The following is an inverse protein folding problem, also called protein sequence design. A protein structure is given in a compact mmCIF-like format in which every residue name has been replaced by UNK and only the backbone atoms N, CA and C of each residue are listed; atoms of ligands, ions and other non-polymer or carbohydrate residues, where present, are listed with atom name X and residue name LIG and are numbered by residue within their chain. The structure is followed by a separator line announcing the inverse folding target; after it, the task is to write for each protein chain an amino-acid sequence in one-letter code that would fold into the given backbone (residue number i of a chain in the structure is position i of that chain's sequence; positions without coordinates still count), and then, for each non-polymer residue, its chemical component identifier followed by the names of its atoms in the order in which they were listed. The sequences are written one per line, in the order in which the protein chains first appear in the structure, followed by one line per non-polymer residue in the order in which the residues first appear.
data_IF_099910425342
#
_entry.id   IF_099910425342
#
_cell.length_a   1.000
_cell.length_b   1.000
_cell.length_c   1.000
_cell.angle_alpha   90.00
_cell.angle_beta   90.00
_cell.angle_gamma   90.00
#
_symmetry.space_group_name_H-M   'P 1'
#
loop_
_entity.id
_entity.type
_entity.pdbx_description
1 polymer ?
#
# COMPACT_ATOMS: atom_id res chain seq x y z
N UNK A 1 -13.35 -7.68 12.66
CA UNK A 1 -13.10 -6.83 11.64
C UNK A 1 -13.88 -5.56 11.98
N UNK A 2 -13.12 -4.36 13.14
CA UNK A 2 -13.71 -3.29 13.05
C UNK A 2 -12.21 -2.14 12.67
N UNK A 3 -11.05 -2.76 12.08
CA UNK A 3 -10.06 -1.77 12.08
C UNK A 3 -10.66 -0.90 10.65
N UNK A 4 -10.93 -1.48 9.06
CA UNK A 4 -11.16 -2.04 7.91
C UNK A 4 -12.39 -0.53 7.74
N UNK A 5 -13.45 -0.55 8.74
CA UNK A 5 -14.60 0.34 8.84
C UNK A 5 -15.79 0.06 7.64
N UNK A 6 -15.36 -0.92 6.79
CA UNK A 6 -16.13 -1.18 5.91
C UNK A 6 -16.23 -0.67 4.39
N UNK A 7 -14.18 0.28 4.34
CA UNK A 7 -13.64 0.39 3.48
C UNK A 7 -13.43 -0.67 2.43
N UNK A 8 -13.89 -0.90 1.27
CA UNK A 8 -13.82 -1.68 0.12
C UNK A 8 -12.16 -2.08 -0.07
N UNK A 9 -12.13 -0.47 -0.78
CA UNK A 9 -10.87 -0.59 -0.83
C UNK A 9 -9.35 -0.82 0.05
N UNK A 10 -9.63 -0.67 1.27
CA UNK A 10 -9.18 -0.64 2.64
C UNK A 10 -9.11 -2.58 2.93
N UNK A 11 -10.32 -3.00 2.60
CA UNK A 11 -10.64 -4.31 2.67
C UNK A 11 -9.73 -5.44 1.28
N UNK A 12 -9.96 -4.78 0.08
CA UNK A 12 -8.99 -5.26 -0.92
C UNK A 12 -7.58 -5.03 -0.86
N UNK A 13 -7.38 -4.26 -0.45
CA UNK A 13 -5.89 -3.83 0.49
C UNK A 13 -4.71 -4.55 0.82
N UNK A 14 -6.10 -4.93 2.09
CA UNK A 14 -5.72 -5.55 3.45
C UNK A 14 -5.26 -7.12 2.75
N UNK A 15 -6.02 -7.67 2.13
CA UNK A 15 -6.27 -9.04 1.58
C UNK A 15 -4.99 -9.23 0.33
N UNK A 16 -4.77 -7.87 -0.22
CA UNK A 16 -3.23 -8.09 -1.19
C UNK A 16 -1.62 -7.74 -0.04
N UNK A 17 -1.97 -7.23 0.95
CA UNK A 17 -1.28 -7.16 2.00
C UNK A 17 -0.84 -8.62 2.55
N UNK A 18 -1.93 -9.42 3.17
CA UNK A 18 -1.52 -10.66 3.62
C UNK A 18 -1.35 -11.92 2.72
N UNK A 19 -1.61 -11.78 1.51
CA UNK A 19 -1.19 -12.88 -0.37
C UNK A 19 0.45 -12.29 0.29
N UNK A 20 1.06 -11.09 0.33
CA UNK A 20 2.03 -10.56 -0.18
C UNK A 20 3.35 -10.89 1.11
N UNK A 21 2.77 -10.81 2.33
CA UNK A 21 2.93 -11.19 3.58
C UNK A 21 3.48 -12.88 3.53
N UNK A 22 2.79 -13.53 2.98
CA UNK A 22 2.63 -15.22 2.90
C UNK A 22 3.42 -15.49 2.19
N UNK A 23 3.65 -14.73 0.81
CA UNK A 23 5.08 -15.08 -0.34
C UNK A 23 6.26 -14.32 0.06
N UNK A 24 6.63 -13.41 1.41
CA UNK A 24 7.66 -12.85 1.88
C UNK A 24 7.80 -11.81 1.16
N UNK A 25 7.08 -11.54 0.20
CA UNK A 25 7.84 -9.69 -0.66
C UNK A 25 7.38 -8.65 0.18
N UNK A 26 6.32 -8.69 0.88
CA UNK A 26 5.89 -7.49 1.94
C UNK A 26 7.01 -7.54 3.38
N UNK A 27 8.09 -7.26 2.68
CA UNK A 27 9.47 -6.67 3.82
C UNK A 27 9.68 -5.59 3.75
N UNK A 28 10.85 -5.05 4.44
CA UNK A 28 11.77 -4.09 4.26
C UNK A 28 13.22 -4.14 3.52
N UNK A 29 13.38 -5.31 2.64
CA UNK A 29 14.61 -5.10 2.12
C UNK A 29 15.02 -5.10 0.58
N UNK A 30 15.50 -3.56 0.66
CA UNK A 30 16.16 -2.58 -0.25
C UNK A 30 16.91 -3.53 -1.57
N UNK A 31 17.35 -4.69 -1.59
CA UNK A 31 18.02 -5.49 -2.35
C UNK A 31 16.90 -6.45 -3.09
N UNK A 32 15.59 -6.88 -3.14
CA UNK A 32 14.47 -6.99 -3.72
C UNK A 32 15.13 -6.59 -5.55
N UNK A 33 15.33 -5.44 -5.35
CA UNK A 33 15.16 -4.79 -7.15
C UNK A 33 17.01 -3.67 -6.70
N UNK A 34 18.19 -4.40 -6.97
CA UNK A 34 19.77 -4.00 -7.03
C UNK A 34 19.88 -3.39 -7.40
N UNK A 35 19.20 -2.83 -9.00
CA UNK A 35 19.75 -2.10 -10.29
C UNK A 35 18.31 -0.86 -10.27
N UNK A 36 17.47 -1.34 -9.70
CA UNK A 36 16.52 -0.25 -9.25
C UNK A 36 16.85 1.33 -8.40
N UNK A 37 16.91 2.47 -9.43
CA UNK A 37 17.12 3.22 -8.13
C UNK A 37 15.85 4.26 -7.45
N UNK A 38 15.75 4.86 -6.65
CA UNK A 38 14.51 5.70 -5.74
C UNK A 38 14.39 4.97 -4.85
N UNK A 39 15.10 3.79 -4.01
CA UNK A 39 14.52 3.63 -2.51
C UNK A 39 14.67 4.70 -1.95
N UNK A 40 14.16 4.81 -0.89
CA UNK A 40 14.33 5.78 0.85
C UNK A 40 15.90 6.29 0.61
N UNK A 41 16.26 7.65 0.88
CA UNK A 41 17.42 7.77 1.24
C UNK A 41 17.87 8.94 1.98
N UNK A 42 16.84 9.05 3.01
CA UNK A 42 16.97 10.04 4.07
C UNK A 42 16.77 9.30 5.56
N UNK A 43 17.85 10.14 5.79
CA UNK A 43 17.74 9.32 7.53
C UNK A 43 18.68 8.10 7.70
N UNK A 44 18.93 7.49 8.95
CA UNK A 44 20.07 6.12 9.17
C UNK A 44 19.60 5.08 7.83
N UNK A 45 20.35 3.77 7.93
CA UNK A 45 19.88 2.67 7.32
C UNK A 45 18.71 2.27 7.69
N UNK A 46 18.00 2.24 9.16
CA UNK A 46 17.11 1.89 9.52
C UNK A 46 15.58 2.42 9.49
N UNK A 47 15.96 3.88 9.53
CA UNK A 47 14.53 4.62 8.70
C UNK A 47 14.57 4.14 7.69
N UNK A 48 15.28 4.55 6.46
CA UNK A 48 14.87 4.37 5.11
C UNK A 48 14.62 2.67 4.65
N UNK A 49 14.87 1.80 5.65
CA UNK A 49 13.85 0.34 5.72
C UNK A 49 12.78 0.47 6.10
N UNK A 50 12.42 1.23 6.82
CA UNK A 50 10.88 1.48 7.78
C UNK A 50 10.52 2.35 6.33
N UNK A 51 10.62 3.54 6.06
CA UNK A 51 10.40 4.17 4.81
C UNK A 51 10.10 3.53 4.03
N UNK A 52 10.33 2.35 3.66
CA UNK A 52 10.65 1.91 2.35
C UNK A 52 9.32 0.53 2.62
N UNK A 53 9.29 -0.39 3.94
CA UNK A 53 8.03 -1.07 4.22
C UNK A 53 6.91 -0.26 4.20
N UNK A 54 7.01 1.26 5.04
CA UNK A 54 5.74 1.93 4.89
C UNK A 54 5.38 1.82 3.06
N UNK A 55 5.94 2.28 2.33
CA UNK A 55 5.94 2.66 1.01
C UNK A 55 5.43 1.44 0.28
N UNK A 56 5.56 0.47 0.83
CA UNK A 56 5.21 -0.73 -0.11
C UNK A 56 3.85 -1.25 0.18
N UNK A 57 3.78 -1.07 1.45
CA UNK A 57 2.08 -0.95 2.08
C UNK A 57 0.95 0.21 1.71
N UNK A 58 2.17 1.47 1.69
CA UNK A 58 0.76 2.43 0.72
C UNK A 58 0.60 2.14 -0.57
N UNK A 59 1.26 1.50 -1.18
CA UNK A 59 1.33 1.48 -2.74
C UNK A 59 0.40 0.07 -3.00
N UNK A 60 -0.58 -0.54 -1.81
CA UNK A 60 -2.00 -1.13 -2.43
C UNK A 60 -2.92 -0.78 -2.34
N UNK A 61 -3.02 0.94 -2.10
CA UNK A 61 -3.97 1.83 -2.54
C UNK A 61 -3.48 2.99 -3.50
N UNK A 62 -4.87 3.40 -4.46
CA UNK A 62 -4.38 4.64 -4.94
C UNK A 62 -3.98 5.95 -4.67
N UNK A 63 -2.89 6.28 -5.28
CA UNK A 63 -2.99 7.93 -5.60
C UNK A 63 -4.16 8.61 -6.04
N UNK A 64 -5.10 9.11 -5.72
CA UNK A 64 -6.28 9.94 -5.97
C UNK A 64 -5.64 11.21 -6.51
N UNK A 65 -5.65 11.11 -8.16
CA UNK A 65 -5.25 12.23 -9.35
C UNK A 65 -6.35 12.42 -10.36
N UNK A 66 -6.14 13.97 -10.59
CA UNK A 66 -6.50 14.43 -12.01
C UNK A 66 -6.29 13.13 -13.28
N UNK A 67 -6.92 13.28 -14.36
CA UNK A 67 -6.81 12.24 -15.11
C UNK A 67 -5.81 12.97 -16.43
N UNK A 68 -4.52 12.96 -15.77
CA UNK A 68 -3.40 13.40 -16.35
C UNK A 68 -2.72 12.39 -16.14
N UNK A 69 -1.26 12.61 -17.39
CA UNK A 69 -0.08 11.26 -16.65
C UNK A 69 0.66 11.79 -15.23
N UNK A 70 0.79 10.57 -14.84
CA UNK A 70 2.16 11.26 -13.71
C UNK A 70 3.13 12.00 -13.36
N UNK A 71 2.80 12.78 -12.62
CA UNK A 71 3.83 14.06 -12.60
C UNK A 71 4.83 13.60 -11.51
N UNK A 72 4.83 13.23 -10.52
CA UNK A 72 5.10 13.36 -9.45
C UNK A 72 6.75 12.21 -9.73
N UNK A 73 7.56 12.55 -8.51
CA UNK A 73 9.04 11.96 -8.66
C UNK A 73 9.20 10.28 -9.18
N UNK A 74 10.26 10.29 -9.55
CA UNK A 74 10.24 8.87 -10.64
C UNK A 74 10.95 7.88 -9.44
N UNK A 75 10.55 6.83 -8.88
CA UNK A 75 11.30 5.52 -7.71
C UNK A 75 10.97 4.66 -8.93
N UNK A 76 11.99 3.90 -9.82
CA UNK A 76 11.77 2.92 -10.62
C UNK A 76 12.17 1.59 -9.11
N UNK A 77 12.62 1.48 -8.32
CA UNK A 77 12.20 0.19 -7.02
C UNK A 77 10.82 0.13 -6.64
N UNK A 78 10.20 1.42 -6.51
CA UNK A 78 8.11 1.61 -5.73
C UNK A 78 8.05 0.60 -6.98
N UNK A 79 8.28 1.38 -8.93
CA UNK A 79 7.09 0.82 -9.72
C UNK A 79 7.75 -0.51 -10.12
N UNK A 80 8.62 -1.23 -9.90
CA UNK A 80 9.50 -2.56 -9.87
C UNK A 80 8.46 -3.14 -8.91
N UNK A 81 7.96 -2.65 -7.62
CA UNK A 81 7.21 -3.59 -6.90
C UNK A 81 5.49 -2.91 -6.99
N UNK A 82 5.45 -1.98 -7.71
CA UNK A 82 3.83 -2.09 -8.00
C UNK A 82 3.56 -3.27 -8.90
N UNK A 83 4.57 -3.57 -9.97
CA UNK A 83 4.54 -4.82 -10.92
C UNK A 83 3.90 -6.03 -10.14
N UNK A 84 4.80 -5.98 -9.30
CA UNK A 84 4.81 -7.34 -7.61
C UNK A 84 3.30 -7.45 -7.17
N UNK A 85 2.86 -6.05 -6.93
CA UNK A 85 1.62 -5.78 -6.37
C UNK A 85 0.73 -6.28 -7.36
N UNK A 86 0.73 -5.69 -8.86
CA UNK A 86 -0.40 -5.65 -9.46
C UNK A 86 -0.36 -7.56 -10.01
N UNK A 87 0.71 -8.26 -9.89
CA UNK A 87 0.39 -9.46 -10.15
C UNK A 87 -0.26 -10.32 -9.60
N UNK A 88 0.00 -9.70 -8.13
CA UNK A 88 -0.49 -10.21 -7.30
C UNK A 88 -2.18 -10.47 -6.83
N UNK A 89 -2.62 -9.11 -7.42
CA UNK A 89 -3.92 -8.51 -7.50
C UNK A 89 -4.85 -9.66 -8.65
N UNK A 90 -3.82 -9.64 -9.91
CA UNK A 90 -4.75 -10.10 -10.83
C UNK A 90 -5.00 -11.57 -10.55
N UNK A 91 -3.63 -12.33 -10.08
CA UNK A 91 -3.88 -13.48 -9.68
C UNK A 91 -5.33 -14.03 -8.60
N UNK A 92 -5.17 -12.87 -7.63
CA UNK A 92 -6.44 -12.88 -6.53
C UNK A 92 -7.87 -12.96 -7.39
N UNK A 93 -7.48 -11.70 -8.61
CA UNK A 93 -8.51 -11.61 -9.40
C UNK A 93 -9.64 -12.77 -9.86
N UNK A 94 -8.18 -13.53 -11.22
CA UNK A 94 -7.94 -14.67 -11.40
C UNK A 94 -8.64 -15.99 -10.81
N UNK A 95 -8.32 -15.96 -8.88
CA UNK A 95 -9.06 -17.15 -8.37
C UNK A 95 -10.68 -16.80 -8.32
N UNK A 96 -11.13 -15.85 -7.96
CA UNK A 96 -12.07 -14.88 -7.36
C UNK A 96 -13.02 -15.20 -8.47
N UNK A 97 -12.64 -15.14 -9.90
CA UNK A 97 -13.88 -15.41 -11.45
C UNK A 97 -13.69 -16.79 -11.48
N UNK A 98 -12.67 -17.47 -10.88
CA UNK A 98 -12.32 -19.05 -11.04
C UNK A 98 -13.83 -19.43 -10.36
N UNK A 99 -13.70 -19.53 -8.62
CA UNK A 99 -14.40 -19.29 -7.76
C UNK A 99 -15.92 -19.18 -8.09
N UNK A 100 -15.89 -17.99 -8.53
CA UNK A 100 -17.83 -17.27 -8.85
C UNK A 100 -17.94 -18.61 -10.04
N UNK A 101 -17.44 -18.65 -11.45
CA UNK A 101 -17.30 -19.80 -12.35
C UNK A 101 -17.86 -21.10 -11.98
N UNK A 102 -16.88 -21.63 -10.80
CA UNK A 102 -17.19 -23.11 -10.69
C UNK A 102 -18.52 -22.80 -9.34
N UNK A 103 -19.28 -22.04 -8.65
CA UNK A 103 -20.02 -21.91 -8.15
C UNK A 103 -21.44 -21.44 -8.58
N UNK A 104 -21.13 -20.97 -9.42
CA UNK A 104 -22.17 -21.00 -10.74
C UNK A 104 -22.79 -22.20 -11.57
N UNK A 105 -21.62 -22.71 -12.23
CA UNK A 105 -21.62 -24.04 -12.97
C UNK A 105 -22.02 -25.09 -12.27
N UNK A 106 -21.39 -25.25 -11.20
CA UNK A 106 -21.52 -27.05 -9.84
C UNK A 106 -22.91 -26.47 -9.70
N UNK A 107 -23.80 -25.15 -9.44
CA UNK A 107 -25.32 -24.94 -8.88
C UNK A 107 -25.34 -24.84 -7.45
N UNK A 108 -24.04 -24.26 -6.81
CA UNK A 108 -23.73 -24.00 -5.60
C UNK A 108 -24.10 -22.57 -5.57
N UNK A 109 -25.11 -21.70 -6.35
CA UNK A 109 -25.26 -20.49 -6.57
C UNK A 109 -26.73 -20.23 -7.46
N UNK A 110 -27.44 -19.24 -6.87
CA UNK A 110 -28.93 -18.73 -7.57
C UNK A 110 -28.34 -18.14 -8.51
N UNK A 111 -28.67 -18.86 -9.82
CA UNK A 111 -28.36 -18.62 -11.29
C UNK A 111 -29.76 -17.52 -11.96
N UNK A 112 -30.36 -16.89 -11.22
CA UNK A 112 -31.05 -15.52 -11.38
C UNK A 112 -30.30 -14.61 -11.87
N UNK A 113 -29.48 -14.36 -12.11
CA UNK A 113 -28.47 -13.42 -12.71
C UNK A 113 -28.90 -12.58 -13.83
N UNK A 114 -29.36 -11.26 -13.79
CA UNK A 114 -30.05 -10.27 -14.57
C UNK A 114 -29.25 -9.97 -15.14
N UNK A 115 -27.41 -10.12 -15.17
CA UNK A 115 -26.30 -9.45 -16.27
C UNK A 115 -25.06 -10.53 -15.42
N UNK A 116 -24.75 -11.35 -16.79
CA UNK A 116 -23.16 -11.59 -16.58
C UNK A 116 -22.03 -10.71 -16.24
N UNK A 117 -22.03 -9.54 -17.14
CA UNK A 117 -21.35 -8.42 -16.96
C UNK A 117 -21.12 -7.59 -15.88
N UNK A 118 -22.53 -7.25 -15.05
CA UNK A 118 -22.56 -6.41 -13.59
C UNK A 118 -21.69 -7.46 -12.66
N UNK A 119 -22.36 -8.94 -12.76
CA UNK A 119 -21.73 -9.67 -11.41
C UNK A 119 -20.06 -9.52 -12.22
N UNK A 120 -19.60 -9.89 -12.96
CA UNK A 120 -18.24 -9.23 -13.51
C UNK A 120 -17.28 -8.10 -12.47
N UNK A 121 -18.22 -6.96 -13.17
CA UNK A 121 -17.47 -5.55 -12.41
C UNK A 121 -17.53 -5.77 -11.17
N UNK A 122 -18.88 -6.38 -10.64
CA UNK A 122 -18.94 -6.10 -9.02
C UNK A 122 -17.82 -7.05 -8.21
N UNK A 123 -16.88 -8.04 -8.69
CA UNK A 123 -16.11 -8.55 -8.14
C UNK A 123 -14.83 -7.93 -8.00
N UNK A 124 -14.22 -8.40 -6.43
CA UNK A 124 -12.81 -7.52 -6.15
C UNK A 124 -11.90 -7.68 -7.21
N UNK A 125 -10.91 -6.69 -7.21
CA UNK A 125 -9.53 -6.61 -7.69
C UNK A 125 -10.08 -6.48 -9.09
N UNK A 126 -10.55 -5.69 -9.53
CA UNK A 126 -11.21 -5.28 -10.78
C UNK A 126 -9.86 -4.44 -11.54
N UNK A 127 -9.42 -3.55 -10.47
CA UNK A 127 -8.68 -1.99 -11.36
C UNK A 127 -7.34 -2.79 -10.60
N UNK A 128 -6.18 -2.47 -11.96
CA UNK A 128 -4.84 -2.41 -10.84
C UNK A 128 -4.55 -1.10 -10.02
N UNK A 129 -3.96 -1.44 -8.92
CA UNK A 129 -3.27 0.08 -8.57
C UNK A 129 -2.24 0.84 -9.16
N UNK A 130 -2.03 1.87 -8.67
CA UNK A 130 -0.74 3.00 -9.34
C UNK A 130 -0.04 3.45 -8.55
N UNK A 131 1.34 2.81 -8.64
CA UNK A 131 2.37 3.10 -7.97
C UNK A 131 2.23 5.06 -7.34
N UNK A 132 1.83 5.35 -7.43
CA UNK A 132 1.61 6.91 -6.68
C UNK A 132 1.53 7.18 -5.16
N UNK A 133 0.79 6.49 -4.84
CA UNK A 133 0.28 6.47 -3.22
C UNK A 133 2.35 6.29 -2.38
N UNK A 134 2.61 4.92 -3.37
CA UNK A 134 4.12 3.91 -2.77
C UNK A 134 4.87 5.42 -2.60
N UNK A 135 4.59 5.84 -3.79
CA UNK A 135 5.90 7.35 -3.85
C UNK A 135 5.71 8.04 -3.56
N UNK A 136 3.95 9.12 -3.19
CA UNK A 136 3.77 9.79 -2.31
C UNK A 136 4.61 9.92 -0.43
N UNK A 137 3.86 8.38 -0.46
CA UNK A 137 4.46 7.95 1.04
C UNK A 137 6.18 8.14 1.55
N UNK A 138 6.90 7.66 0.31
CA UNK A 138 8.21 7.87 0.33
C UNK A 138 8.82 9.21 0.30
N UNK A 139 8.24 9.94 -0.42
CA UNK A 139 8.36 11.12 -0.50
C UNK A 139 8.36 12.16 0.70
N UNK A 140 7.22 11.67 1.46
CA UNK A 140 6.58 12.55 2.47
C UNK A 140 7.88 11.98 3.59
N UNK A 141 8.17 10.65 4.23
CA UNK A 141 8.81 10.51 5.05
C UNK A 141 10.05 10.81 4.94
N UNK A 142 10.93 10.85 3.70
CA UNK A 142 12.31 11.15 3.06
C UNK A 142 12.34 12.54 3.92
N UNK A 143 10.94 13.82 2.91
CA UNK A 143 11.28 14.80 3.25
C UNK A 143 11.11 15.59 4.48
N UNK A 144 10.17 14.68 5.42
CA UNK A 144 10.48 14.84 7.00
C UNK A 144 11.92 14.84 7.75
N UNK A 145 12.77 13.99 7.18
CA UNK A 145 14.01 13.68 7.48
C UNK A 145 14.86 14.81 7.01
N UNK A 146 14.55 15.32 6.03
CA UNK A 146 15.07 16.47 5.97
C UNK A 146 15.13 17.72 6.44
N UNK A 147 14.25 17.95 7.39
CA UNK A 147 13.61 18.84 8.33
C UNK A 147 14.70 18.86 9.61
N UNK A 148 14.83 19.65 10.47
CA UNK A 148 15.55 20.06 11.15
C UNK A 148 15.21 19.60 12.34
N UNK A 149 14.06 19.24 12.89
CA UNK A 149 12.63 18.40 13.47
C UNK A 149 11.43 17.45 13.22
N UNK A 150 12.02 16.79 12.45
CA UNK A 150 10.80 15.72 11.94
C UNK A 150 9.65 15.34 12.63
N UNK A 151 9.99 15.20 13.81
CA UNK A 151 8.71 14.95 14.62
C UNK A 151 7.86 16.12 14.94
N UNK A 152 8.00 17.41 14.63
CA UNK A 152 7.48 18.49 15.50
C UNK A 152 6.12 18.59 14.20
N UNK A 153 4.84 18.48 14.78
CA UNK A 153 3.82 19.13 14.15
C UNK A 153 3.86 20.17 12.67
N UNK A 154 4.75 21.12 13.20
CA UNK A 154 5.27 22.26 12.24
C UNK A 154 6.18 21.87 11.06
N UNK A 155 6.60 20.94 10.87
CA UNK A 155 7.89 20.15 10.10
C UNK A 155 6.72 19.14 9.21
N UNK A 156 5.38 18.30 10.05
CA UNK A 156 4.81 17.47 8.62
C UNK A 156 3.95 18.09 8.11
N UNK A 157 3.24 19.56 8.97
CA UNK A 157 2.36 19.86 7.94
C UNK A 157 2.92 21.04 6.74
N UNK A 158 4.35 21.55 6.76
CA UNK A 158 5.37 22.36 5.99
C UNK A 158 5.68 21.15 5.19
N UNK A 159 5.97 19.64 5.22
CA UNK A 159 6.51 18.58 4.27
C UNK A 159 5.20 18.31 3.58
N UNK A 160 3.64 17.96 4.52
CA UNK A 160 2.41 17.62 3.69
C UNK A 160 1.90 18.82 2.52
N UNK A 161 2.08 19.74 2.88
CA UNK A 161 1.73 21.05 1.87
C UNK A 161 2.89 21.02 1.03
N UNK A 162 4.40 20.75 1.13
CA UNK A 162 5.89 20.25 0.07
C UNK A 162 5.15 19.68 -1.02
N UNK A 163 5.12 18.32 -0.43
CA UNK A 163 4.58 17.35 -1.32
C UNK A 163 3.53 17.57 -1.78
N UNK A 164 2.25 17.67 -1.75
CA UNK A 164 0.94 17.76 -2.12
C UNK A 164 1.06 18.92 -3.24
N UNK A 165 1.87 20.09 -3.14
CA UNK A 165 1.80 21.33 -4.07
C UNK A 165 3.00 20.42 -4.83
N UNK A 166 4.37 20.77 -4.33
CA UNK A 166 5.69 20.41 -5.22
C UNK A 166 5.37 19.10 -6.16
N UNK A 167 5.25 18.49 -5.62
CA UNK A 167 5.71 16.91 -5.83
C UNK A 167 4.38 15.82 -6.49
N UNK A 168 2.99 16.63 -5.75
CA UNK A 168 1.98 15.91 -6.62
C UNK A 168 0.84 16.77 -6.70
N UNK A 169 1.08 17.94 -7.17
CA UNK A 169 0.30 19.17 -7.45
C UNK A 169 -1.19 18.65 -8.00
N UNK A 170 -1.44 17.42 -8.43
CA UNK A 170 -2.56 16.82 -9.11
C UNK A 170 -3.23 16.20 -8.45
N UNK A 171 -2.95 15.72 -7.48
CA UNK A 171 -3.69 15.03 -6.61
C UNK A 171 -5.02 15.69 -6.37
N UNK A 172 -6.12 15.15 -6.06
CA UNK A 172 -6.77 15.06 -5.12
C UNK A 172 -7.34 15.81 -4.22
N UNK A 173 -7.14 14.97 -3.03
CA UNK A 173 -6.77 15.07 -1.80
C UNK A 173 -6.26 13.98 -1.01
N UNK A 174 -4.80 14.82 -1.13
CA UNK A 174 -3.41 14.23 -0.53
C UNK A 174 -3.64 13.80 0.54
N UNK A 175 -3.92 14.52 1.40
CA UNK A 175 -4.36 14.37 2.47
C UNK A 175 -4.90 12.84 3.41
N UNK A 176 -5.97 13.30 2.58
CA UNK A 176 -7.19 11.59 2.63
C UNK A 176 -6.38 10.66 2.67
N UNK A 177 -6.08 10.61 1.30
CA UNK A 177 -5.19 9.40 0.59
C UNK A 177 -3.65 8.60 1.48
N UNK A 178 -2.88 10.08 2.01
CA UNK A 178 -2.06 9.68 2.82
C UNK A 178 -2.50 9.09 4.08
N UNK A 179 -4.08 9.57 4.63
CA UNK A 179 -4.45 9.12 5.99
C UNK A 179 -5.08 7.95 5.79
N UNK A 180 -5.34 7.25 4.69
CA UNK A 180 -5.79 5.95 4.41
C UNK A 180 -4.67 5.31 4.45
N UNK A 181 -3.26 5.47 3.71
CA UNK A 181 -2.28 4.73 3.57
C UNK A 181 -1.69 4.45 5.32
N UNK A 182 -1.90 5.52 6.23
CA UNK A 182 -1.84 5.20 7.59
C UNK A 182 -2.87 4.04 8.21
N UNK A 183 -3.86 4.28 7.94
CA UNK A 183 -5.25 3.63 8.27
C UNK A 183 -4.99 1.68 7.88
N UNK A 184 -4.66 2.06 6.42
CA UNK A 184 -4.10 0.44 5.90
C UNK A 184 -3.03 -0.38 6.53
N UNK A 185 -2.02 0.72 7.14
CA UNK A 185 -0.77 0.16 8.03
C UNK A 185 -1.29 -0.57 9.10
N UNK A 186 -1.95 0.28 10.03
CA UNK A 186 -2.66 0.26 11.38
C UNK A 186 -3.41 -1.56 11.11
N UNK A 187 -3.86 -1.26 10.50
CA UNK A 187 -4.57 -2.82 9.65
C UNK A 187 -3.93 -4.13 9.63
N UNK A 188 -2.68 -4.06 8.78
CA UNK A 188 -1.63 -4.75 8.28
C UNK A 188 -1.06 -5.32 9.63
N UNK A 189 -0.63 -4.11 10.18
CA UNK A 189 0.04 -4.23 11.63
C UNK A 189 -0.44 -5.01 12.53
N UNK A 190 -1.73 -4.73 13.10
CA UNK A 190 -2.60 -5.75 13.72
C UNK A 190 -2.68 -7.06 12.88
N UNK A 191 -2.75 -7.33 11.87
CA UNK A 191 -2.63 -8.62 11.10
C UNK A 191 -1.50 -9.45 11.40
N UNK A 192 -0.26 -8.73 11.11
CA UNK A 192 0.95 -9.15 11.60
C UNK A 192 1.35 -9.78 12.78
N UNK A 193 0.58 -8.69 14.01
CA UNK A 193 0.95 -9.19 15.00
C UNK A 193 0.01 -10.19 15.54
N UNK A 194 -0.86 -10.33 14.63
CA UNK A 194 -2.23 -11.53 14.94
C UNK A 194 -1.62 -13.11 14.64
N UNK A 195 -0.69 -13.04 13.42
CA UNK A 195 -0.68 -14.12 12.36
C UNK A 195 -0.20 -15.54 12.92
N UNK A 196 -0.25 -15.50 14.49
CA UNK A 196 0.60 -16.52 15.23
C UNK A 196 1.60 -17.20 14.41
N UNK A 197 2.40 -18.48 13.81
CA UNK A 197 3.29 -18.46 13.08
C UNK A 197 3.50 -18.25 11.67
N UNK A 198 2.50 -17.64 10.94
CA UNK A 198 2.55 -17.26 9.97
C UNK A 198 3.29 -16.19 9.42
N UNK A 199 4.14 -15.12 9.88
CA UNK A 199 5.25 -14.56 10.03
C UNK A 199 6.01 -14.75 11.00
N UNK A 200 7.25 -14.57 10.51
CA UNK A 200 8.33 -15.11 11.82
C UNK A 200 8.61 -13.99 12.52
N UNK A 201 8.96 -14.40 13.88
CA UNK A 201 9.06 -13.55 14.94
C UNK A 201 10.38 -12.17 14.69
N UNK A 202 11.13 -12.52 13.79
CA UNK A 202 12.03 -11.48 13.42
C UNK A 202 11.66 -10.42 12.70
N UNK A 203 10.63 -10.81 11.86
CA UNK A 203 9.52 -9.76 10.76
C UNK A 203 8.62 -9.07 11.82
N UNK A 204 8.07 -9.75 12.46
CA UNK A 204 6.92 -9.34 13.83
C UNK A 204 7.82 -7.99 14.36
N UNK A 205 8.73 -8.02 14.82
CA UNK A 205 10.12 -7.15 15.56
C UNK A 205 10.24 -6.30 14.64
N UNK A 206 10.97 -6.52 13.64
CA UNK A 206 10.47 -5.40 12.56
C UNK A 206 9.56 -4.36 12.62
N UNK A 207 8.40 -5.36 12.09
CA UNK A 207 7.02 -4.49 12.26
C UNK A 207 6.84 -3.36 13.12
N UNK A 208 7.28 -3.84 14.36
CA UNK A 208 6.96 -3.58 15.47
C UNK A 208 7.71 -2.14 15.96
N UNK A 209 8.75 -2.37 15.56
CA UNK A 209 10.03 -0.87 15.68
C UNK A 209 9.42 0.01 14.57
N UNK A 210 8.79 -0.65 13.30
CA UNK A 210 8.29 0.66 12.15
C UNK A 210 7.08 0.95 12.56
N UNK A 211 6.03 0.16 13.38
CA UNK A 211 4.95 0.85 14.28
C UNK A 211 5.32 2.15 14.51
N UNK A 212 6.43 1.60 16.29
CA UNK A 212 7.24 2.75 17.19
C UNK A 212 7.75 4.01 16.21
N UNK A 213 8.32 3.62 15.48
CA UNK A 213 8.98 4.58 14.46
C UNK A 213 7.90 5.30 13.98
N UNK A 214 6.77 5.20 13.33
CA UNK A 214 5.86 5.72 12.88
C UNK A 214 4.76 6.42 13.34
N UNK A 215 4.66 6.05 14.69
CA UNK A 215 3.80 6.80 15.40
C UNK A 215 4.64 8.29 15.57
N UNK A 216 5.95 8.35 16.17
CA UNK A 216 6.63 10.07 15.69
C UNK A 216 6.44 10.65 14.86
N UNK A 217 6.27 10.19 13.36
CA UNK A 217 6.40 10.52 12.06
C UNK A 217 5.32 10.98 11.10
N UNK A 218 4.16 10.18 12.08
CA UNK A 218 2.54 10.59 11.44
C UNK A 218 1.41 11.94 11.77
#
# INVERSE_FOLDING_TARGET
MTSLKGNADLEEAALAAVELLRLGVLNADPAMFPNYNGAPIRGEPKDREFNLLLSRVAGLLPLHHKPIGFTGPLSQHLLGYNSVINVVRQTLRDLVEASATQMLMGGYAKRDIKSIPALAIDLPFLLPVNCALSVAMKSYLDELHNQSEPTSAKAKEQVRETVSTRYFPQSEDFDNDLKLAFDLWDAVFQGVKTSGNLVKESEKKQWSEADEWLASMR
#
